data_IF_652204285779
#
_entry.id   IF_652204285779
#
_cell.length_a   1.000
_cell.length_b   1.000
_cell.length_c   1.000
_cell.angle_alpha   90.00
_cell.angle_beta   90.00
_cell.angle_gamma   90.00
#
_symmetry.space_group_name_H-M   'P 1'
#
loop_
_entity.id
_entity.type
_entity.pdbx_description
1 polymer ?
#
# COMPACT_ATOMS: atom_id res chain seq x y z
N UNK A 1 -13.29 16.65 -19.42
CA UNK A 1 -12.92 16.65 -17.96
C UNK A 1 -12.80 17.87 -17.43
N UNK A 2 -13.62 17.96 -16.36
CA UNK A 2 -13.78 19.33 -15.34
C UNK A 2 -12.10 19.35 -14.74
N UNK A 3 -11.72 20.54 -14.08
CA UNK A 3 -10.31 20.85 -13.08
C UNK A 3 -10.46 19.46 -12.14
N UNK A 4 -11.44 19.29 -11.81
CA UNK A 4 -11.27 18.74 -10.72
C UNK A 4 -11.37 17.11 -10.83
N UNK A 5 -12.19 16.47 -12.15
CA UNK A 5 -11.14 15.50 -12.57
C UNK A 5 -10.57 15.07 -13.28
N UNK A 6 -9.77 15.87 -14.18
CA UNK A 6 -8.34 16.20 -14.22
C UNK A 6 -7.35 16.27 -12.81
N UNK A 7 -7.63 16.83 -11.49
CA UNK A 7 -7.08 16.78 -10.09
C UNK A 7 -7.13 15.24 -9.84
N UNK A 8 -8.16 14.68 -9.71
CA UNK A 8 -7.96 13.59 -9.39
C UNK A 8 -7.39 12.34 -10.32
N UNK A 9 -7.58 12.42 -11.50
CA UNK A 9 -6.77 11.82 -12.34
C UNK A 9 -5.45 11.71 -12.03
N UNK A 10 -4.86 12.84 -12.05
CA UNK A 10 -3.53 12.96 -11.86
C UNK A 10 -3.14 12.61 -10.13
N UNK A 11 -4.02 12.27 -9.21
CA UNK A 11 -3.89 12.22 -7.97
C UNK A 11 -4.19 10.04 -8.09
N UNK A 12 -4.79 9.55 -8.89
CA UNK A 12 -4.81 7.99 -9.12
C UNK A 12 -3.24 8.02 -9.74
N UNK A 13 -2.66 8.57 -10.68
CA UNK A 13 -1.65 8.35 -11.38
C UNK A 13 -0.93 8.32 -10.33
N UNK A 14 -0.67 9.47 -9.67
CA UNK A 14 0.27 9.64 -8.32
C UNK A 14 0.39 7.98 -7.21
N UNK A 15 -1.19 7.54 -6.99
CA UNK A 15 -0.63 6.67 -5.89
C UNK A 15 -1.17 5.41 -6.93
N UNK A 16 -0.63 5.43 -8.12
CA UNK A 16 0.03 3.86 -8.80
C UNK A 16 1.28 4.31 -8.82
N UNK A 17 2.26 5.73 -9.02
CA UNK A 17 3.63 5.88 -9.08
C UNK A 17 4.16 5.31 -7.10
N UNK A 18 3.50 5.70 -6.70
CA UNK A 18 3.76 5.55 -5.06
C UNK A 18 3.98 4.23 -4.65
N UNK A 19 3.05 3.56 -5.29
CA UNK A 19 2.59 1.67 -5.25
C UNK A 19 3.54 0.94 -5.79
N UNK A 20 4.15 1.52 -6.73
CA UNK A 20 5.27 0.89 -7.39
C UNK A 20 6.47 1.19 -7.06
N UNK A 21 6.76 2.54 -6.52
CA UNK A 21 8.16 2.95 -5.83
C UNK A 21 7.92 2.01 -4.13
N UNK A 22 7.04 2.06 -3.61
CA UNK A 22 7.12 1.77 -2.26
C UNK A 22 6.34 0.42 -2.36
N UNK A 23 5.40 -0.29 -2.22
CA UNK A 23 4.89 -1.29 -1.83
C UNK A 23 6.13 -2.53 -3.35
N UNK A 24 5.76 -2.21 -4.20
CA UNK A 24 6.42 -3.19 -5.06
C UNK A 24 7.97 -2.99 -5.11
N UNK A 25 8.99 -1.85 -5.21
CA UNK A 25 10.34 -2.03 -4.52
C UNK A 25 10.54 -3.22 -3.54
N UNK A 26 10.12 -2.28 -2.36
CA UNK A 26 9.83 -3.05 -0.96
C UNK A 26 9.15 -4.55 -1.06
N UNK A 27 8.85 -5.01 -1.81
CA UNK A 27 8.51 -6.07 -2.22
C UNK A 27 9.36 -6.75 -2.85
N UNK A 28 10.43 -6.02 -4.04
CA UNK A 28 11.38 -7.26 -5.00
C UNK A 28 12.68 -7.12 -3.74
N UNK A 29 12.34 -6.13 -2.56
CA UNK A 29 13.51 -5.87 -1.53
C UNK A 29 13.76 -7.51 -0.52
N UNK A 30 12.08 -7.34 -0.10
CA UNK A 30 12.03 -8.61 0.12
C UNK A 30 12.30 -10.16 -0.11
N UNK A 31 11.73 -9.98 -1.49
CA UNK A 31 12.15 -11.64 -2.02
C UNK A 31 13.82 -11.83 -2.65
N UNK A 32 14.14 -10.49 -3.02
CA UNK A 32 15.56 -10.87 -3.21
C UNK A 32 16.92 -10.86 -2.60
N UNK A 33 16.38 -9.36 -1.80
CA UNK A 33 17.74 -9.15 -0.97
C UNK A 33 16.99 -8.95 0.75
N UNK A 34 16.21 -10.12 1.01
CA UNK A 34 15.69 -10.05 2.78
C UNK A 34 16.53 -9.28 3.61
N UNK A 35 17.79 -9.69 3.59
CA UNK A 35 18.41 -9.50 4.79
C UNK A 35 18.49 -8.02 4.98
N UNK A 36 18.95 -7.01 3.82
CA UNK A 36 18.86 -6.05 3.93
C UNK A 36 17.75 -5.28 4.36
N UNK A 37 16.48 -5.68 3.91
CA UNK A 37 15.51 -5.09 4.54
C UNK A 37 15.24 -5.61 5.56
N UNK A 38 15.28 -6.73 6.35
CA UNK A 38 15.56 -6.75 7.78
C UNK A 38 15.96 -5.53 8.09
N UNK A 39 17.41 -5.29 8.23
CA UNK A 39 18.07 -4.88 8.63
C UNK A 39 18.17 -2.86 8.43
N UNK A 40 17.53 -2.71 7.39
CA UNK A 40 16.92 -0.90 7.11
C UNK A 40 16.10 -0.58 7.98
N UNK A 41 14.97 -1.74 7.97
CA UNK A 41 13.77 -1.42 8.97
C UNK A 41 13.65 -2.08 10.17
N UNK A 42 14.95 -2.48 10.39
CA UNK A 42 15.14 -3.49 11.80
C UNK A 42 14.12 -4.27 12.05
N UNK A 43 13.64 -4.87 11.59
CA UNK A 43 12.71 -5.75 11.37
C UNK A 43 13.02 -6.92 12.79
N UNK A 44 12.32 -7.52 13.11
CA UNK A 44 12.07 -8.41 14.48
C UNK A 44 12.76 -10.01 13.15
N UNK A 45 13.11 -10.83 13.76
CA UNK A 45 13.20 -12.32 12.77
C UNK A 45 12.11 -12.87 12.55
N UNK A 46 11.83 -12.53 10.69
CA UNK A 46 10.61 -13.27 10.10
C UNK A 46 10.76 -14.65 9.82
N UNK A 47 9.68 -15.17 10.10
CA UNK A 47 9.55 -16.51 8.97
C UNK A 47 9.80 -15.90 7.69
N UNK A 48 10.97 -17.14 7.13
CA UNK A 48 11.08 -16.87 5.66
C UNK A 48 9.83 -16.82 4.59
N UNK A 49 9.24 -18.08 5.13
CA UNK A 49 7.88 -18.38 4.07
C UNK A 49 7.23 -17.31 4.04
N UNK A 50 6.47 -16.76 5.13
CA UNK A 50 5.67 -15.96 5.47
C UNK A 50 6.32 -14.49 5.26
N UNK A 51 7.24 -14.13 5.18
CA UNK A 51 8.17 -13.06 4.83
C UNK A 51 7.77 -12.93 3.05
N UNK A 52 8.35 -14.09 2.55
CA UNK A 52 7.92 -14.35 1.08
C UNK A 52 6.54 -13.80 0.60
N UNK A 53 5.48 -14.72 1.51
CA UNK A 53 3.99 -13.77 0.75
C UNK A 53 3.93 -12.62 1.25
N UNK A 54 4.48 -11.89 2.03
CA UNK A 54 4.11 -10.25 2.22
C UNK A 54 4.78 -9.66 0.91
N UNK A 55 6.28 -9.92 0.39
CA UNK A 55 7.14 -9.51 -0.41
C UNK A 55 6.76 -10.11 -1.81
N UNK A 56 5.72 -10.76 -2.47
CA UNK A 56 5.11 -11.61 -3.10
C UNK A 56 4.07 -10.82 -3.22
N UNK A 57 2.76 -10.51 -2.23
CA UNK A 57 1.61 -9.52 -2.77
C UNK A 57 1.87 -7.98 -2.74
N UNK A 58 3.10 -7.82 -2.67
CA UNK A 58 3.87 -6.49 -2.31
C UNK A 58 4.30 -6.15 -3.84
N UNK A 59 4.75 -6.95 -4.44
CA UNK A 59 5.63 -6.72 -6.30
C UNK A 59 3.82 -6.98 -6.53
N UNK A 60 3.22 -8.06 -6.38
CA UNK A 60 1.64 -7.93 -7.51
C UNK A 60 1.38 -6.45 -7.03
N UNK A 61 1.20 -5.53 -6.10
CA UNK A 61 0.71 -4.52 -5.68
C UNK A 61 1.22 -3.57 -7.07
N UNK A 62 2.66 -3.61 -6.99
CA UNK A 62 3.31 -2.86 -7.80
C UNK A 62 3.18 -3.32 -9.41
N UNK A 63 3.22 -4.22 -9.99
CA UNK A 63 2.73 -5.06 -11.26
C UNK A 63 1.20 -4.48 -11.82
N UNK A 64 0.55 -4.88 -10.82
CA UNK A 64 -0.96 -4.08 -11.36
C UNK A 64 -0.96 -2.75 -11.00
N UNK A 65 -0.24 -1.44 -10.67
CA UNK A 65 -0.23 -0.98 -10.15
C UNK A 65 0.35 0.27 -11.59
N UNK A 66 1.22 -0.45 -12.08
CA UNK A 66 2.05 -0.31 -13.93
C UNK A 66 1.13 -0.44 -15.09
N UNK A 67 -0.09 -1.46 -14.92
CA UNK A 67 -1.31 -1.43 -15.58
C UNK A 67 -1.79 -0.18 -15.34
N UNK A 68 -2.08 -0.05 -13.84
CA UNK A 68 -3.24 1.07 -13.83
C UNK A 68 -2.66 2.56 -14.26
N UNK A 69 -1.37 2.58 -14.35
CA UNK A 69 -0.93 3.85 -15.02
C UNK A 69 -1.32 4.35 -16.40
N UNK A 70 -1.62 2.79 -17.53
CA UNK A 70 -2.41 2.52 -18.69
C UNK A 70 -3.88 2.82 -18.57
N UNK A 71 -4.45 2.16 -17.66
CA UNK A 71 -6.23 2.40 -17.45
C UNK A 71 -6.68 2.67 -16.41
N UNK A 72 -5.98 4.40 -16.07
CA UNK A 72 -6.36 4.05 -14.42
C UNK A 72 -7.49 4.29 -13.30
N UNK A 73 -8.75 4.09 -14.25
CA UNK A 73 -9.93 4.05 -13.95
C UNK A 73 -10.48 2.58 -13.55
N UNK A 74 -9.71 1.37 -14.26
CA UNK A 74 -10.06 0.18 -14.79
C UNK A 74 -9.36 -0.59 -13.45
N UNK A 75 -8.17 0.35 -13.05
CA UNK A 75 -7.56 -0.57 -11.84
C UNK A 75 -7.53 -0.22 -10.73
N UNK A 76 -8.76 0.75 -10.50
CA UNK A 76 -9.20 1.69 -9.10
C UNK A 76 -8.98 0.53 -8.06
N UNK A 77 -9.60 -0.46 -8.54
CA UNK A 77 -9.67 -1.75 -7.52
C UNK A 77 -8.49 -2.28 -6.62
N UNK A 78 -7.49 -1.39 -6.91
CA UNK A 78 -5.86 -2.05 -6.66
C UNK A 78 -5.95 -1.00 -5.39
N UNK A 79 -6.21 0.33 -5.85
CA UNK A 79 -6.26 1.91 -4.30
C UNK A 79 -7.18 0.85 -3.34
N UNK A 80 -8.30 0.55 -4.09
CA UNK A 80 -8.94 0.10 -2.84
C UNK A 80 -8.72 -1.06 -2.21
N UNK A 81 -7.92 -2.16 -2.57
CA UNK A 81 -7.22 -2.91 -1.92
C UNK A 81 -6.35 -2.55 -1.06
N UNK A 82 -5.74 -1.31 -1.57
CA UNK A 82 -4.41 -0.77 -0.77
C UNK A 82 -5.35 -0.37 0.74
N UNK A 83 -6.37 0.33 0.03
CA UNK A 83 -6.91 1.02 1.26
C UNK A 83 -7.29 0.06 1.98
N UNK A 84 -8.28 -1.14 1.92
CA UNK A 84 -8.84 -2.20 2.81
C UNK A 84 -7.68 -2.56 3.30
N UNK A 85 -6.33 -3.25 2.74
CA UNK A 85 -5.58 -3.77 3.86
C UNK A 85 -4.87 -3.22 4.96
N UNK A 86 -4.57 -1.93 4.23
CA UNK A 86 -3.90 -0.88 5.07
C UNK A 86 -4.84 -0.30 6.27
N UNK A 87 -6.15 0.01 6.20
CA UNK A 87 -6.89 -0.08 7.55
C UNK A 87 -7.27 -1.02 8.25
N UNK A 88 -7.62 -2.74 7.46
CA UNK A 88 -7.58 -3.58 8.09
C UNK A 88 -5.82 -3.75 9.32
N UNK A 89 -5.31 -3.91 8.64
CA UNK A 89 -3.71 -4.00 9.58
C UNK A 89 -3.62 -2.84 10.93
N UNK A 90 -4.39 -1.78 10.11
CA UNK A 90 -3.86 -0.56 11.23
C UNK A 90 -4.98 -0.62 12.52
N UNK A 91 -6.60 -1.35 11.66
CA UNK A 91 -7.62 -1.89 13.19
C UNK A 91 -7.37 -2.87 14.05
N UNK A 92 -6.47 -4.63 13.25
CA UNK A 92 -6.56 -5.00 13.75
C UNK A 92 -4.91 -5.82 14.60
N UNK A 93 -3.86 -5.31 13.87
CA UNK A 93 -2.45 -5.26 14.38
C UNK A 93 -2.14 -4.07 15.37
N UNK A 94 -1.97 -2.95 14.48
CA UNK A 94 -1.58 -1.50 15.45
C UNK A 94 -2.11 -1.23 16.63
N UNK A 95 -3.50 -0.81 16.16
CA UNK A 95 -4.41 -0.78 17.18
C UNK A 95 -4.64 -1.39 18.47
N UNK A 96 -4.43 -2.93 18.79
CA UNK A 96 -4.21 -3.86 19.75
C UNK A 96 -2.82 -3.29 20.30
N UNK A 97 -1.83 -2.86 19.36
CA UNK A 97 -0.17 -3.36 20.26
C UNK A 97 -0.66 -1.73 21.18
N UNK A 98 -0.73 -0.84 20.22
CA UNK A 98 -1.01 0.74 20.87
C UNK A 98 -1.58 0.74 21.92
N UNK A 99 -2.70 -0.13 22.55
CA UNK A 99 -3.07 -0.35 23.71
C UNK A 99 -2.84 -1.61 24.88
N UNK A 100 -2.36 -1.96 23.84
CA UNK A 100 -0.79 -2.87 24.66
C UNK A 100 0.52 -2.12 24.85
N UNK A 101 0.56 -1.44 24.88
CA UNK A 101 2.03 0.13 25.22
C UNK A 101 3.09 -0.93 24.61
N UNK A 102 3.06 -2.39 23.73
CA UNK A 102 3.79 -2.86 22.82
C UNK A 102 4.18 -2.13 21.45
N UNK A 103 4.51 -1.21 21.46
CA UNK A 103 4.75 -0.53 19.83
C UNK A 103 6.44 -0.29 19.68
N UNK A 104 6.51 -1.18 18.92
CA UNK A 104 8.28 -0.68 18.51
C UNK A 104 8.46 -0.04 17.55
N UNK A 105 9.83 0.28 17.41
CA UNK A 105 9.85 1.67 16.49
C UNK A 105 9.85 1.45 14.88
N UNK A 106 10.20 0.51 14.97
CA UNK A 106 9.97 0.07 12.96
C UNK A 106 8.21 -0.62 12.95
N UNK A 107 7.19 -0.65 13.86
CA UNK A 107 6.22 -0.61 13.69
C UNK A 107 5.32 0.80 13.81
N UNK A 108 5.86 1.78 14.33
CA UNK A 108 5.98 3.71 14.22
C UNK A 108 5.91 3.46 12.46
N UNK A 109 6.57 3.44 12.38
CA UNK A 109 7.56 3.81 11.03
C UNK A 109 6.34 2.99 10.03
N UNK A 110 6.39 2.08 10.00
CA UNK A 110 5.59 1.45 8.87
C UNK A 110 4.15 2.02 9.21
N UNK A 111 3.55 2.49 10.23
CA UNK A 111 2.28 2.99 10.46
C UNK A 111 2.35 4.32 9.73
N UNK A 112 3.30 5.27 9.96
CA UNK A 112 3.30 6.73 8.91
C UNK A 112 3.50 6.34 7.78
N UNK A 113 3.82 5.47 7.26
CA UNK A 113 3.84 4.71 6.05
C UNK A 113 2.54 4.80 5.26
N UNK A 114 1.43 3.83 6.76
CA UNK A 114 0.61 3.48 5.93
C UNK A 114 -0.55 4.02 5.80
N UNK A 115 -0.58 5.43 6.73
CA UNK A 115 -1.20 6.40 7.04
C UNK A 115 -1.06 7.20 5.82
N UNK A 116 -0.02 7.54 5.40
CA UNK A 116 0.25 8.41 3.95
C UNK A 116 0.10 7.38 2.76
N UNK A 117 -0.36 6.51 2.36
CA UNK A 117 -1.36 5.60 1.83
C UNK A 117 -2.99 5.70 2.02
N UNK A 118 -3.02 5.33 3.03
CA UNK A 118 -5.08 5.59 3.00
C UNK A 118 -5.38 7.43 2.94
N UNK A 119 -4.63 8.19 3.59
CA UNK A 119 -4.90 9.72 3.36
C UNK A 119 -4.60 10.09 1.81
N UNK A 120 -3.60 9.43 0.64
CA UNK A 120 -3.94 9.24 -0.86
C UNK A 120 -4.77 8.36 -1.37
N UNK A 121 -5.10 7.83 -1.20
CA UNK A 121 -6.22 6.62 -1.73
C UNK A 121 -7.43 6.89 -1.65
N UNK A 122 -7.61 7.66 -0.24
CA UNK A 122 -8.97 8.05 0.10
C UNK A 122 -9.55 10.01 -0.96
N UNK A 123 -7.83 10.15 -1.35
CA UNK A 123 -8.17 11.39 -2.06
C UNK A 123 -8.33 10.97 -3.95
N UNK A 124 -7.78 9.74 -3.88
CA UNK A 124 -7.25 9.15 -5.46
C UNK A 124 -8.67 8.75 -5.96
N UNK A 125 -9.28 7.27 -5.07
CA UNK A 125 -9.94 6.63 -5.78
C UNK A 125 -11.74 7.72 -6.07
N UNK A 126 -12.16 7.36 -7.18
CA UNK A 126 -13.41 8.09 -7.17
C UNK A 126 -14.67 6.79 -6.74
N UNK A 127 -14.84 7.04 -6.03
CA UNK A 127 -15.43 6.16 -5.07
C UNK A 127 -17.38 5.97 -5.61
N UNK A 128 -17.50 6.82 -6.32
CA UNK A 128 -18.64 7.11 -7.13
C UNK A 128 -18.89 6.32 -8.36
N UNK A 129 -17.44 6.33 -8.80
CA UNK A 129 -17.41 5.79 -10.01
C UNK A 129 -17.19 3.91 -9.37
N UNK A 130 -16.16 3.28 -8.75
CA UNK A 130 -16.01 2.21 -8.21
C UNK A 130 -17.29 1.55 -7.75
N UNK A 131 -18.48 2.25 -7.33
CA UNK A 131 -19.06 1.18 -6.20
C UNK A 131 -20.84 2.22 -7.28
N UNK A 132 -20.71 2.57 -8.34
CA UNK A 132 -21.81 3.15 -9.60
C UNK A 132 -22.36 1.50 -10.23
N UNK A 133 -23.49 1.33 -9.32
CA UNK A 133 -24.59 0.49 -10.21
C UNK A 133 -24.24 -0.05 -11.77
N UNK A 134 -24.05 -1.10 -11.87
CA UNK A 134 -24.29 -1.76 -13.34
C UNK A 134 -25.64 -1.41 -13.95
#
# INVERSE_FOLDING_TARGET
MSNHEKARFGWIKFMYIYTILGAGGSGLGMLFAPELMKSLFKFPPQDPVVFGIVGSVYVAFGVLSILGLRSPLKFTPILLLQLCYKSIWMICVILPLLFAGKVEMYAVMLTVFFITYIIGDLIAIPFTYVFKKE
#
